data_IF_678607520623
#
_entry.id   IF_678607520623
#
_cell.length_a   1.000
_cell.length_b   1.000
_cell.length_c   1.000
_cell.angle_alpha   90.00
_cell.angle_beta   90.00
_cell.angle_gamma   90.00
#
_symmetry.space_group_name_H-M   'P 1'
#
loop_
_entity.id
_entity.type
_entity.pdbx_description
1 polymer ?
#
# COMPACT_ATOMS: atom_id res chain seq x y z
N UNK A 1 -16.95 14.71 1.42
CA UNK A 1 -16.27 14.62 2.81
C UNK A 1 -15.00 13.88 3.34
N UNK A 2 -14.13 15.05 3.82
CA UNK A 2 -12.35 15.02 3.31
C UNK A 2 -12.28 14.12 5.39
N UNK A 3 -11.54 12.66 4.06
CA UNK A 3 -10.59 12.12 5.11
C UNK A 3 -10.56 12.22 6.27
N UNK A 4 -10.98 11.18 6.99
CA UNK A 4 -10.40 10.71 8.50
C UNK A 4 -8.80 10.27 8.30
N UNK A 5 -7.71 10.33 8.70
CA UNK A 5 -6.77 10.04 8.84
C UNK A 5 -6.69 8.06 9.07
N UNK A 6 -7.61 7.32 8.32
CA UNK A 6 -7.25 6.01 8.25
C UNK A 6 -6.33 5.34 8.31
N UNK A 7 -6.20 4.34 8.87
CA UNK A 7 -5.03 3.37 8.69
C UNK A 7 -4.80 3.19 7.41
N UNK A 8 -5.43 3.24 6.55
CA UNK A 8 -5.31 2.89 5.40
C UNK A 8 -4.31 3.97 4.55
N UNK A 9 -4.46 5.57 5.41
CA UNK A 9 -4.01 6.73 5.20
C UNK A 9 -2.43 6.36 4.96
N UNK A 10 -2.38 6.39 6.37
CA UNK A 10 -0.46 5.42 6.41
C UNK A 10 0.35 4.35 5.61
N UNK A 11 -1.11 3.46 5.22
CA UNK A 11 -0.35 2.36 4.43
C UNK A 11 -0.09 2.83 2.68
N UNK A 12 -1.29 3.79 2.72
CA UNK A 12 -0.65 4.85 1.31
C UNK A 12 0.39 5.34 1.47
N UNK A 13 0.66 6.26 2.33
CA UNK A 13 1.89 6.90 2.22
C UNK A 13 2.80 5.65 2.37
N UNK A 14 3.43 4.56 2.73
CA UNK A 14 4.03 3.96 3.07
C UNK A 14 4.45 3.39 1.60
N UNK A 15 3.16 3.06 0.90
CA UNK A 15 2.86 2.15 -0.62
C UNK A 15 3.83 3.53 -1.67
N UNK A 16 3.77 4.93 -1.63
CA UNK A 16 3.73 5.61 -2.55
C UNK A 16 5.22 6.25 -2.26
N UNK A 17 6.16 5.53 -1.12
CA UNK A 17 7.55 6.12 -1.40
C UNK A 17 8.23 4.87 -2.20
N UNK A 18 9.21 5.33 -2.83
CA UNK A 18 9.71 4.92 -4.14
C UNK A 18 10.54 3.47 -3.90
N UNK A 19 10.50 3.13 -2.40
CA UNK A 19 11.25 1.59 -1.98
C UNK A 19 9.83 0.89 -1.94
N UNK A 20 9.02 1.56 -1.89
CA UNK A 20 7.55 0.61 -1.59
C UNK A 20 7.24 0.12 -0.07
N UNK A 21 6.53 -0.66 -0.13
CA UNK A 21 6.43 -1.40 0.91
C UNK A 21 5.89 -2.88 1.39
N UNK A 22 6.83 -3.50 1.82
CA UNK A 22 6.00 -5.36 2.23
C UNK A 22 4.89 -5.62 2.83
N UNK A 23 4.35 -6.51 2.54
CA UNK A 23 3.08 -7.02 3.67
C UNK A 23 3.43 -6.61 5.13
N UNK A 24 4.39 -7.34 5.43
CA UNK A 24 5.12 -7.19 6.93
C UNK A 24 5.35 -5.52 7.29
N UNK A 25 5.94 -4.83 6.65
CA UNK A 25 5.50 -3.35 7.14
C UNK A 25 4.52 -2.94 7.41
N UNK A 26 3.33 -2.95 5.82
CA UNK A 26 1.83 -2.58 6.67
C UNK A 26 1.20 -3.28 7.29
N UNK A 27 1.67 -4.35 7.83
CA UNK A 27 0.99 -4.93 9.13
C UNK A 27 1.70 -3.99 10.48
N UNK A 28 2.89 -4.00 10.89
CA UNK A 28 3.63 -3.32 11.55
C UNK A 28 2.42 -1.84 12.16
N UNK A 29 2.26 -0.76 11.39
CA UNK A 29 1.57 0.26 11.96
C UNK A 29 0.18 0.12 11.90
N UNK A 30 -0.82 -0.89 11.35
CA UNK A 30 -2.04 -1.40 11.03
C UNK A 30 -2.28 -2.12 11.71
N UNK A 31 -2.13 -2.92 12.49
CA UNK A 31 -1.77 -4.61 12.97
C UNK A 31 -2.41 -5.28 12.30
N UNK A 32 -3.00 -5.02 10.98
CA UNK A 32 -3.80 -5.79 9.49
C UNK A 32 -3.00 -7.47 9.59
N UNK A 33 -4.04 -8.30 9.61
CA UNK A 33 -3.56 -9.96 8.96
C UNK A 33 -3.33 -9.21 7.30
N UNK A 34 -2.16 -10.50 6.67
CA UNK A 34 -2.00 -10.53 5.50
C UNK A 34 -2.61 -10.04 4.21
N UNK A 35 -4.39 -11.16 4.25
CA UNK A 35 -5.29 -10.89 3.88
C UNK A 35 -5.89 -9.96 3.95
N UNK A 36 -6.35 -8.84 5.24
CA UNK A 36 -6.79 -7.80 4.82
C UNK A 36 -5.68 -6.49 4.46
N UNK A 37 -4.85 -7.05 4.28
CA UNK A 37 -3.77 -5.75 3.86
C UNK A 37 -3.81 -5.89 2.20
N UNK A 38 -3.96 -7.29 1.55
CA UNK A 38 -4.27 -7.59 -0.03
C UNK A 38 -5.26 -6.70 -0.19
N UNK A 39 -6.80 -7.08 0.89
CA UNK A 39 -7.86 -6.23 0.51
C UNK A 39 -8.03 -5.02 0.51
N UNK A 40 -6.88 -4.08 1.36
CA UNK A 40 -7.16 -2.74 1.05
C UNK A 40 -5.84 -2.33 -0.11
N UNK A 41 -5.14 -2.90 -0.79
CA UNK A 41 -4.54 -3.04 -1.67
C UNK A 41 -5.36 -3.24 -3.48
N UNK A 42 -6.40 -4.19 -2.79
CA UNK A 42 -7.43 -4.18 -4.08
C UNK A 42 -8.18 -3.32 -4.34
N UNK A 43 -8.75 -2.54 -3.20
CA UNK A 43 -9.69 -1.44 -2.72
C UNK A 43 -9.13 0.06 -3.51
N UNK A 44 -6.99 0.17 -2.87
CA UNK A 44 -6.59 1.08 -3.62
C UNK A 44 -6.41 0.96 -5.16
N UNK A 45 -6.38 -0.31 -5.90
CA UNK A 45 -6.61 -0.32 -7.23
C UNK A 45 -7.48 -0.56 -7.92
N UNK A 46 -8.91 -0.34 -7.45
CA UNK A 46 -10.04 0.11 -7.40
C UNK A 46 -10.44 0.99 -7.63
N UNK A 47 -10.19 1.93 -6.07
CA UNK A 47 -10.45 3.62 -6.42
C UNK A 47 -9.29 4.34 -7.30
N UNK A 48 -8.63 3.53 -8.46
CA UNK A 48 -7.60 4.31 -9.30
C UNK A 48 -5.87 4.33 -9.26
N UNK A 49 -5.33 3.88 -7.71
CA UNK A 49 -4.33 3.68 -7.27
C UNK A 49 -3.39 2.32 -8.14
N UNK A 50 -2.24 3.10 -9.30
CA UNK A 50 -1.32 2.12 -10.09
C UNK A 50 -0.28 1.53 -8.88
N UNK A 51 -1.01 0.07 -8.60
CA UNK A 51 -0.11 -0.83 -7.63
C UNK A 51 0.64 -1.53 -7.92
N UNK A 52 1.86 -1.62 -8.64
CA UNK A 52 3.30 -2.75 -9.02
C UNK A 52 3.36 -3.58 -7.46
N UNK A 53 3.80 -4.97 -8.04
CA UNK A 53 4.06 -5.79 -6.78
C UNK A 53 5.31 -6.26 -7.46
N UNK A 54 6.30 -6.15 -6.49
CA UNK A 54 7.91 -6.21 -7.28
C UNK A 54 8.58 -7.07 -5.85
N UNK A 55 9.62 -7.58 -6.04
CA UNK A 55 10.72 -7.96 -5.23
C UNK A 55 11.99 -7.46 -4.96
N UNK A 56 11.97 -7.41 -3.60
CA UNK A 56 13.12 -6.13 -3.59
C UNK A 56 14.57 -7.07 -3.10
N UNK A 57 15.78 -6.89 -3.77
CA UNK A 57 16.93 -7.47 -3.00
C UNK A 57 17.01 -8.53 -2.20
N UNK A 58 16.27 -8.61 -0.86
CA UNK A 58 16.39 -9.75 -0.32
C UNK A 58 15.03 -10.85 -0.04
N UNK A 59 14.37 -10.56 -1.49
CA UNK A 59 13.72 -11.42 -2.04
C UNK A 59 11.92 -11.09 -1.38
N UNK A 60 12.20 -10.05 -1.08
CA UNK A 60 10.61 -9.61 -0.11
C UNK A 60 9.83 -9.05 -1.35
N UNK A 61 8.54 -9.41 -1.26
CA UNK A 61 7.70 -9.25 -1.94
C UNK A 61 7.31 -7.80 -1.51
N UNK A 62 7.57 -6.49 -2.40
CA UNK A 62 7.01 -5.41 -1.74
C UNK A 62 6.45 -4.58 -2.66
N UNK A 63 4.95 -3.86 -2.17
CA UNK A 63 3.61 -3.16 -2.94
C UNK A 63 4.20 -1.55 -3.34
N UNK A 64 4.31 -0.97 -4.38
CA UNK A 64 4.24 0.58 -4.24
C UNK A 64 2.99 0.79 -5.30
N UNK A 65 2.49 2.20 -4.84
CA UNK A 65 1.67 3.09 -5.43
C UNK A 65 2.40 3.73 -6.74
N UNK A 66 2.52 3.48 -7.85
CA UNK A 66 2.93 4.37 -8.96
C UNK A 66 1.76 5.53 -8.88
N UNK A 67 1.84 6.61 -8.76
CA UNK A 67 1.16 7.63 -8.73
C UNK A 67 0.80 7.58 -10.22
N UNK A 68 0.00 6.89 -10.36
CA UNK A 68 -1.54 7.10 -11.90
C UNK A 68 -1.59 8.26 -11.66
N UNK A 69 -1.51 9.67 -12.33
CA UNK A 69 -2.26 10.98 -12.16
C UNK A 69 -3.45 11.49 -12.16
N UNK A 70 -3.70 11.95 -10.83
CA UNK A 70 -5.04 12.53 -10.78
C UNK A 70 -4.59 13.39 -9.29
N UNK A 71 -4.38 14.20 -9.31
CA UNK A 71 -4.96 15.56 -8.29
C UNK A 71 -6.57 15.82 -9.10
#
# INVERSE_FOLDING_TARGET
MPNKPTKTDAVIRLLKRPQGASIAQLQKPTGWQPHSVRAALTGLRKKGHEITRDKNDAGVTVYRIRAGAGE
#
